data_IF_517790547874
#
_entry.id   IF_517790547874
#
_cell.length_a   1.000
_cell.length_b   1.000
_cell.length_c   1.000
_cell.angle_alpha   90.00
_cell.angle_beta   90.00
_cell.angle_gamma   90.00
#
_symmetry.space_group_name_H-M   'P 1'
#
loop_
_entity.id
_entity.type
_entity.pdbx_description
1 polymer ?
#
# COMPACT_ATOMS: atom_id res chain seq x y z
N UNK A 1 -25.79 12.93 -39.15
CA UNK A 1 -24.84 12.40 -38.28
C UNK A 1 -24.75 11.60 -37.02
N UNK A 2 -24.51 10.78 -37.07
CA UNK A 2 -25.21 10.12 -35.69
C UNK A 2 -23.75 8.85 -35.57
N UNK A 3 -22.88 9.43 -33.98
CA UNK A 3 -21.66 8.62 -33.46
C UNK A 3 -22.02 7.38 -33.52
N UNK A 4 -21.62 6.02 -34.04
CA UNK A 4 -21.42 5.11 -33.37
C UNK A 4 -20.69 4.54 -32.58
N UNK A 5 -21.38 3.97 -31.68
CA UNK A 5 -20.92 3.60 -30.06
C UNK A 5 -20.54 2.28 -31.01
N UNK A 6 -18.62 1.84 -30.53
CA UNK A 6 -18.46 0.74 -30.96
C UNK A 6 -18.89 -0.51 -29.46
N UNK A 7 -19.85 -1.20 -29.95
CA UNK A 7 -19.81 -2.91 -28.37
C UNK A 7 -18.79 -3.39 -28.31
N UNK A 8 -18.93 -3.48 -27.03
CA UNK A 8 -17.55 -4.95 -26.69
C UNK A 8 -18.15 -6.06 -27.02
N UNK A 9 -17.87 -7.03 -27.77
CA UNK A 9 -18.26 -8.29 -28.43
C UNK A 9 -18.00 -9.41 -27.10
N UNK A 10 -18.83 -9.57 -26.42
CA UNK A 10 -18.97 -10.90 -25.61
C UNK A 10 -18.51 -11.92 -26.97
N UNK A 11 -17.33 -12.97 -26.78
CA UNK A 11 -17.36 -14.26 -27.46
C UNK A 11 -17.36 -15.72 -26.73
N UNK A 12 -18.60 -16.45 -27.35
CA UNK A 12 -18.93 -17.42 -26.84
C UNK A 12 -17.42 -18.68 -26.59
N UNK A 13 -18.02 -19.51 -25.25
CA UNK A 13 -16.80 -20.68 -25.20
C UNK A 13 -17.25 -21.25 -25.82
N UNK A 14 -15.72 -22.07 -26.83
CA UNK A 14 -16.62 -23.34 -26.80
C UNK A 14 -15.99 -24.31 -26.09
N UNK A 15 -16.78 -25.13 -25.97
CA UNK A 15 -16.29 -26.39 -24.96
C UNK A 15 -15.05 -27.30 -25.65
N UNK A 16 -14.13 -27.86 -25.21
CA UNK A 16 -13.01 -28.46 -25.63
C UNK A 16 -13.57 -29.86 -24.57
N UNK A 17 -13.83 -30.86 -24.80
CA UNK A 17 -14.20 -31.93 -24.18
C UNK A 17 -12.49 -32.72 -24.19
N UNK A 18 -11.95 -32.96 -23.18
CA UNK A 18 -11.38 -34.34 -22.67
C UNK A 18 -11.00 -34.13 -21.34
N UNK A 19 -11.21 -35.45 -19.91
CA UNK A 19 -11.57 -35.82 -19.20
C UNK A 19 -10.31 -36.03 -18.33
N UNK A 20 -10.29 -35.69 -16.91
CA UNK A 20 -9.19 -36.25 -16.24
C UNK A 20 -8.80 -35.75 -14.93
N UNK A 21 -9.70 -35.31 -14.24
CA UNK A 21 -9.51 -35.25 -12.53
C UNK A 21 -10.65 -34.33 -11.92
N UNK A 22 -11.42 -34.61 -10.95
CA UNK A 22 -12.57 -33.83 -10.81
C UNK A 22 -12.18 -33.26 -9.08
N UNK A 23 -12.50 -31.93 -9.16
CA UNK A 23 -12.01 -30.98 -8.04
C UNK A 23 -13.91 -30.80 -7.47
N UNK A 24 -14.01 -31.40 -6.35
CA UNK A 24 -15.95 -31.32 -6.25
C UNK A 24 -15.63 -29.87 -5.01
N UNK A 25 -16.22 -28.60 -5.35
CA UNK A 25 -16.28 -27.40 -4.97
C UNK A 25 -17.08 -27.02 -6.09
N UNK A 26 -18.44 -26.63 -5.42
CA UNK A 26 -19.34 -25.96 -5.94
C UNK A 26 -18.79 -24.34 -5.70
N UNK A 27 -18.55 -23.31 -6.65
CA UNK A 27 -18.30 -21.90 -6.35
C UNK A 27 -16.32 -21.80 -6.29
N UNK A 28 -15.45 -22.75 -6.95
CA UNK A 28 -14.61 -21.89 -6.96
C UNK A 28 -14.32 -21.33 -8.68
N UNK A 29 -14.58 -20.33 -8.75
CA UNK A 29 -14.49 -19.61 -9.80
C UNK A 29 -12.66 -18.98 -9.88
N UNK A 30 -12.13 -20.04 -10.53
CA UNK A 30 -11.03 -19.77 -10.91
C UNK A 30 -10.79 -19.44 -12.14
N UNK A 31 -10.62 -17.25 -12.15
CA UNK A 31 -10.92 -16.72 -13.10
C UNK A 31 -9.72 -17.15 -13.83
N UNK A 32 -9.30 -18.00 -14.73
CA UNK A 32 -8.18 -18.40 -15.10
C UNK A 32 -8.39 -17.30 -16.59
N UNK A 33 -7.51 -16.10 -15.77
CA UNK A 33 -7.40 -15.04 -17.05
C UNK A 33 -6.59 -15.97 -18.03
N UNK A 34 -6.79 -16.48 -19.10
CA UNK A 34 -5.88 -16.41 -20.86
C UNK A 34 -5.47 -15.78 -20.92
N UNK A 35 -4.55 -14.95 -20.49
CA UNK A 35 -3.26 -14.44 -21.43
C UNK A 35 -3.30 -14.54 -23.18
N UNK A 36 -3.99 -14.35 -23.35
CA UNK A 36 -4.45 -14.47 -24.76
C UNK A 36 -3.64 -14.14 -25.47
N UNK A 37 -2.67 -13.60 -25.38
CA UNK A 37 -1.58 -12.44 -26.22
C UNK A 37 -0.12 -12.83 -26.29
N UNK A 38 -0.19 -14.18 -25.90
CA UNK A 38 1.34 -14.38 -25.60
C UNK A 38 1.65 -15.23 -27.20
N UNK A 39 2.59 -14.92 -27.89
CA UNK A 39 3.04 -15.34 -29.02
C UNK A 39 4.59 -15.91 -29.52
N UNK A 40 4.66 -16.32 -30.19
CA UNK A 40 5.68 -16.56 -30.75
C UNK A 40 6.28 -17.36 -29.86
N UNK A 41 7.45 -18.80 -29.99
CA UNK A 41 8.19 -19.67 -29.29
C UNK A 41 9.30 -18.94 -28.58
N UNK A 42 9.08 -19.90 -27.02
CA UNK A 42 10.05 -19.13 -26.16
C UNK A 42 10.83 -20.02 -25.33
N UNK A 43 12.15 -20.14 -24.89
CA UNK A 43 12.85 -20.81 -24.34
C UNK A 43 12.42 -20.59 -22.77
N UNK A 44 12.34 -19.39 -22.24
CA UNK A 44 12.11 -19.37 -20.73
C UNK A 44 11.74 -17.55 -20.94
N UNK A 45 10.91 -16.41 -19.60
CA UNK A 45 10.45 -17.92 -18.86
C UNK A 45 9.49 -18.80 -19.42
N UNK A 46 8.48 -19.31 -19.03
CA UNK A 46 6.90 -20.00 -19.33
C UNK A 46 6.27 -18.89 -18.99
N UNK A 47 5.01 -18.54 -19.49
CA UNK A 47 3.80 -17.49 -19.76
C UNK A 47 3.37 -18.21 -17.76
N UNK A 48 2.94 -16.87 -17.34
CA UNK A 48 2.72 -16.33 -16.01
C UNK A 48 3.53 -16.84 -14.95
N UNK A 49 4.87 -17.67 -15.28
CA UNK A 49 5.82 -18.02 -14.35
C UNK A 49 5.48 -16.69 -13.29
N UNK A 50 5.93 -16.99 -11.74
CA UNK A 50 6.27 -15.73 -10.95
C UNK A 50 7.33 -15.94 -10.39
N UNK A 51 7.89 -14.34 -10.08
CA UNK A 51 8.83 -14.15 -9.56
C UNK A 51 8.69 -13.30 -8.83
N UNK A 52 9.69 -13.08 -7.57
CA UNK A 52 9.73 -12.30 -6.18
C UNK A 52 10.76 -11.36 -6.69
N UNK A 53 10.70 -10.14 -6.51
CA UNK A 53 11.61 -9.45 -5.08
C UNK A 53 11.30 -9.87 -3.59
N UNK A 54 13.04 -9.86 -3.13
CA UNK A 54 13.28 -10.61 -2.09
C UNK A 54 12.73 -9.79 -0.65
N UNK A 55 13.03 -10.68 0.23
CA UNK A 55 12.71 -9.93 1.42
C UNK A 55 13.98 -8.46 1.98
N UNK A 56 14.78 -7.94 0.86
CA UNK A 56 16.00 -7.27 0.50
C UNK A 56 15.16 -6.40 -0.35
N UNK A 57 14.20 -6.57 -0.86
CA UNK A 57 13.37 -5.41 -1.64
C UNK A 57 14.17 -5.30 -3.08
N UNK A 58 15.19 -6.43 -3.92
CA UNK A 58 15.74 -6.80 -4.85
C UNK A 58 14.78 -7.08 -6.05
N UNK A 59 15.16 -6.67 -7.03
CA UNK A 59 14.41 -7.63 -8.33
C UNK A 59 15.25 -8.39 -8.50
N UNK A 60 14.47 -9.41 -8.84
CA UNK A 60 14.34 -11.20 -9.53
C UNK A 60 15.59 -10.95 -10.49
N UNK A 61 16.38 -11.74 -10.58
CA UNK A 61 16.49 -12.01 -12.12
C UNK A 61 15.49 -13.14 -12.73
N UNK A 62 15.21 -11.95 -14.05
CA UNK A 62 14.01 -13.04 -15.06
C UNK A 62 14.93 -12.99 -16.31
N UNK A 63 15.17 -13.80 -16.60
CA UNK A 63 15.74 -13.96 -17.94
C UNK A 63 15.22 -14.31 -19.21
N UNK A 64 14.58 -13.31 -19.92
CA UNK A 64 13.50 -13.66 -21.52
C UNK A 64 14.09 -14.21 -22.27
N UNK A 65 13.94 -15.33 -23.23
CA UNK A 65 14.88 -15.42 -24.25
C UNK A 65 13.79 -16.73 -24.87
N UNK A 66 14.15 -15.99 -26.56
CA UNK A 66 12.72 -16.43 -27.38
C UNK A 66 13.73 -17.26 -28.59
N UNK A 67 12.88 -17.97 -29.39
CA UNK A 67 13.29 -18.79 -30.46
C UNK A 67 13.22 -18.11 -31.98
N UNK A 68 14.19 -17.55 -32.57
CA UNK A 68 14.11 -16.95 -34.13
C UNK A 68 15.14 -17.34 -34.80
N UNK A 69 14.87 -17.38 -36.20
CA UNK A 69 15.95 -17.67 -37.12
C UNK A 69 16.34 -16.62 -38.42
N UNK A 70 15.69 -15.24 -37.76
CA UNK A 70 15.63 -13.98 -38.40
C UNK A 70 16.85 -13.84 -37.66
N UNK A 71 17.92 -13.07 -38.10
CA UNK A 71 19.15 -12.08 -38.02
C UNK A 71 18.76 -11.33 -37.03
N UNK A 72 19.47 -10.56 -36.60
CA UNK A 72 19.09 -9.48 -35.27
C UNK A 72 19.42 -8.12 -36.46
N UNK A 73 19.03 -7.14 -35.81
CA UNK A 73 18.95 -6.65 -34.16
C UNK A 73 17.37 -6.46 -34.22
N UNK A 74 16.83 -7.06 -32.48
CA UNK A 74 15.95 -7.17 -32.01
C UNK A 74 15.22 -5.82 -31.35
N UNK A 75 14.37 -5.38 -31.41
CA UNK A 75 12.93 -4.42 -31.38
C UNK A 75 12.81 -4.71 -29.83
N UNK A 76 12.74 -4.11 -28.60
CA UNK A 76 12.18 -4.87 -27.39
C UNK A 76 11.92 -3.66 -26.87
N UNK A 77 10.76 -4.26 -26.16
CA UNK A 77 9.60 -2.95 -25.58
C UNK A 77 9.16 -4.08 -23.94
N UNK A 78 9.08 -3.42 -23.25
CA UNK A 78 9.11 -4.69 -22.05
C UNK A 78 7.36 -2.83 -21.54
N UNK A 79 6.69 -3.77 -20.83
CA UNK A 79 5.56 -2.97 -19.59
C UNK A 79 5.75 -3.82 -18.68
N UNK A 80 5.20 -3.01 -17.55
CA UNK A 80 5.35 -3.58 -16.14
C UNK A 80 3.73 -2.86 -15.96
N UNK A 81 2.73 -3.43 -15.25
CA UNK A 81 1.46 -2.69 -14.33
C UNK A 81 1.08 -3.39 -13.46
N UNK A 82 0.44 -2.75 -12.66
CA UNK A 82 0.01 -2.75 -11.23
C UNK A 82 -1.28 -2.41 -11.25
N UNK A 83 -2.33 -2.79 -10.91
CA UNK A 83 -3.69 -2.28 -10.31
C UNK A 83 -4.17 -2.48 -8.76
N UNK A 84 -3.82 -1.18 -8.66
CA UNK A 84 -3.90 -1.69 -7.28
C UNK A 84 -5.44 -1.86 -6.24
N UNK A 85 -5.51 -2.80 -5.84
CA UNK A 85 -7.05 -3.26 -4.96
C UNK A 85 -6.74 -3.18 -3.70
N UNK A 86 -7.69 -2.54 -2.86
CA UNK A 86 -8.06 -2.53 -1.53
C UNK A 86 -8.10 -3.78 -0.91
N UNK A 87 -7.43 -3.98 0.42
CA UNK A 87 -7.35 -5.33 0.72
C UNK A 87 -7.65 -4.91 2.71
N UNK A 88 -7.79 -5.72 3.26
CA UNK A 88 -7.60 -5.81 4.81
C UNK A 88 -6.02 -5.94 5.24
N UNK A 89 -5.67 -5.77 6.60
CA UNK A 89 -4.46 -6.73 6.93
C UNK A 89 -4.84 -7.70 7.25
N UNK A 90 -6.27 -8.15 7.77
CA UNK A 90 -5.78 -9.89 7.34
C UNK A 90 -5.89 -10.25 5.96
N UNK A 91 -5.59 -11.48 5.66
CA UNK A 91 -5.34 -12.62 5.23
C UNK A 91 -6.85 -12.89 4.27
N UNK A 92 -7.06 -12.23 3.17
CA UNK A 92 -8.27 -12.45 2.71
C UNK A 92 -8.35 -11.85 0.89
N UNK A 93 -9.40 -12.32 0.42
CA UNK A 93 -10.03 -11.67 -0.94
C UNK A 93 -9.75 -10.36 -1.11
N UNK A 94 -9.04 -9.33 -2.44
CA UNK A 94 -9.06 -8.12 -2.45
C UNK A 94 -10.65 -7.61 -2.77
N UNK A 95 -10.40 -6.39 -2.03
CA UNK A 95 -11.66 -5.37 -2.35
C UNK A 95 -12.32 -5.02 -3.62
N UNK A 96 -12.54 -4.04 -3.95
CA UNK A 96 -12.49 -3.02 -5.63
C UNK A 96 -11.20 -2.37 -5.33
N UNK A 97 -11.28 -2.26 -7.18
CA UNK A 97 -9.89 -1.15 -7.07
C UNK A 97 -9.92 0.00 -6.53
N UNK A 98 -8.59 1.17 -6.59
CA UNK A 98 -8.99 1.85 -5.59
C UNK A 98 -8.74 2.97 -7.00
N UNK A 99 -8.96 2.46 -8.03
CA UNK A 99 -8.71 3.23 -9.21
C UNK A 99 -7.36 3.76 -9.46
N UNK A 100 -6.28 3.22 -9.08
CA UNK A 100 -4.83 3.89 -9.19
C UNK A 100 -3.80 2.28 -9.62
N UNK A 101 -3.30 2.85 -11.03
CA UNK A 101 -2.66 2.37 -11.74
C UNK A 101 -1.35 2.71 -11.92
N UNK A 102 -0.49 1.50 -11.23
CA UNK A 102 0.91 1.89 -11.30
C UNK A 102 1.48 1.09 -12.83
N UNK A 103 2.31 1.94 -13.85
CA UNK A 103 3.05 1.34 -14.83
C UNK A 103 4.11 1.95 -15.84
N UNK A 104 5.26 1.04 -15.69
CA UNK A 104 6.19 1.79 -16.20
C UNK A 104 6.47 0.78 -17.34
N UNK A 105 7.38 1.91 -18.50
CA UNK A 105 7.57 0.85 -19.74
C UNK A 105 9.33 1.75 -20.58
N UNK A 106 9.78 0.33 -21.22
CA UNK A 106 11.10 0.87 -21.53
C UNK A 106 10.62 0.17 -23.25
N UNK A 107 11.71 0.52 -23.88
CA UNK A 107 11.87 -0.39 -25.28
C UNK A 107 13.56 0.13 -25.45
N UNK A 108 14.55 -0.73 -25.94
CA UNK A 108 15.75 -0.57 -26.49
C UNK A 108 16.06 -1.63 -27.67
N UNK A 109 17.14 -2.19 -28.36
CA UNK A 109 17.21 -2.78 -29.36
C UNK A 109 18.78 -3.33 -29.09
N UNK A 110 18.96 -4.85 -29.38
CA UNK A 110 20.11 -5.54 -29.21
C UNK A 110 19.54 -6.89 -30.58
N UNK A 111 21.46 -6.96 -30.08
CA UNK A 111 21.59 -8.02 -31.27
C UNK A 111 21.06 -9.38 -30.56
N UNK A 112 20.95 -9.43 -29.31
CA UNK A 112 21.13 -10.87 -28.74
C UNK A 112 19.20 -11.58 -28.72
N UNK A 113 19.09 -12.52 -28.45
CA UNK A 113 17.39 -13.54 -28.32
C UNK A 113 17.41 -13.34 -26.78
N UNK A 114 18.05 -13.11 -26.11
CA UNK A 114 18.23 -12.76 -24.59
C UNK A 114 18.21 -11.78 -24.09
N UNK A 115 17.19 -11.49 -22.94
CA UNK A 115 17.54 -10.00 -22.35
C UNK A 115 17.00 -10.22 -20.40
N UNK A 116 17.29 -9.78 -19.65
CA UNK A 116 17.12 -10.16 -18.30
C UNK A 116 16.88 -8.50 -17.58
N UNK A 117 15.66 -8.62 -17.20
CA UNK A 117 14.71 -7.93 -16.81
C UNK A 117 15.32 -7.28 -15.40
N UNK A 118 16.04 -7.48 -14.81
CA UNK A 118 16.96 -7.20 -13.94
C UNK A 118 17.68 -5.93 -14.56
N UNK A 119 17.75 -5.55 -15.96
CA UNK A 119 18.37 -4.54 -16.14
C UNK A 119 17.15 -3.13 -16.12
N UNK A 120 16.00 -3.73 -16.17
CA UNK A 120 15.04 -2.37 -15.41
C UNK A 120 15.72 -1.57 -14.61
N UNK A 121 16.35 -1.98 -13.62
CA UNK A 121 17.13 -1.07 -12.29
C UNK A 121 16.48 -0.80 -11.57
N UNK A 122 14.94 -1.03 -11.56
CA UNK A 122 13.39 -0.46 -10.40
C UNK A 122 13.02 -1.68 -9.17
N UNK A 123 13.06 -1.44 -8.49
CA UNK A 123 12.02 -2.44 -7.34
C UNK A 123 10.79 -2.27 -7.64
N UNK A 124 9.79 -2.76 -8.75
CA UNK A 124 8.63 -2.51 -9.15
C UNK A 124 7.75 -4.05 -9.39
N UNK A 125 6.66 -3.82 -9.01
CA UNK A 125 5.52 -5.22 -9.68
C UNK A 125 4.86 -4.72 -9.59
N UNK A 126 3.86 -6.40 -10.21
CA UNK A 126 2.83 -6.59 -11.06
C UNK A 126 3.16 -7.41 -12.28
N UNK A 127 2.18 -7.06 -13.51
CA UNK A 127 2.20 -8.15 -14.56
C UNK A 127 3.38 -7.45 -15.74
N UNK A 128 4.26 -8.20 -15.51
CA UNK A 128 5.68 -7.69 -16.51
C UNK A 128 5.57 -8.53 -18.18
N UNK A 129 5.05 -7.84 -18.96
CA UNK A 129 4.67 -8.17 -20.32
C UNK A 129 5.72 -7.43 -21.13
N UNK A 130 6.37 -8.50 -22.20
CA UNK A 130 7.47 -8.33 -23.11
C UNK A 130 7.35 -8.78 -24.68
N UNK A 131 7.62 -7.77 -25.54
CA UNK A 131 7.01 -7.65 -26.62
C UNK A 131 8.50 -7.51 -27.39
N UNK A 132 9.17 -8.53 -28.50
CA UNK A 132 10.07 -8.52 -29.34
C UNK A 132 9.54 -8.62 -30.76
N UNK A 133 10.27 -7.73 -31.30
CA UNK A 133 9.29 -7.49 -32.95
C UNK A 133 10.89 -7.51 -33.86
N UNK A 134 10.92 -8.18 -34.67
CA UNK A 134 12.16 -8.49 -35.99
C UNK A 134 11.57 -8.94 -37.20
N UNK A 135 11.69 -7.71 -37.98
CA UNK A 135 11.13 -8.33 -38.88
C UNK A 135 9.97 -7.52 -39.27
N UNK A 136 8.69 -8.72 -39.82
CA UNK A 136 7.46 -9.33 -39.68
C UNK A 136 7.17 -9.87 -38.58
N UNK A 137 7.88 -10.32 -37.49
CA UNK A 137 7.93 -11.53 -36.70
C UNK A 137 7.50 -10.66 -35.45
N UNK A 138 6.76 -11.06 -34.03
CA UNK A 138 6.02 -10.68 -33.16
C UNK A 138 6.50 -11.64 -32.30
N UNK A 139 7.23 -11.33 -31.18
CA UNK A 139 7.30 -12.52 -30.16
C UNK A 139 6.23 -11.59 -28.67
N UNK A 140 5.66 -12.85 -27.64
CA UNK A 140 5.28 -11.64 -26.29
C UNK A 140 4.82 -12.74 -25.71
N UNK A 141 5.86 -12.22 -24.31
CA UNK A 141 5.99 -13.22 -23.31
C UNK A 141 5.05 -12.07 -22.16
N UNK A 142 4.46 -12.59 -21.02
CA UNK A 142 4.11 -12.22 -19.99
C UNK A 142 4.21 -13.26 -18.53
N UNK A 143 4.93 -12.36 -17.75
CA UNK A 143 4.73 -12.94 -16.27
C UNK A 143 4.33 -12.33 -14.91
N UNK A 144 4.38 -12.29 -13.82
CA UNK A 144 3.90 -11.65 -12.93
C UNK A 144 5.33 -11.60 -12.26
N UNK A 145 5.42 -10.12 -11.28
CA UNK A 145 6.76 -9.92 -10.29
C UNK A 145 6.06 -9.45 -9.62
N UNK A 146 6.22 -10.59 -8.21
CA UNK A 146 5.40 -10.48 -6.68
C UNK A 146 5.98 -9.90 -5.70
N UNK A 147 6.21 -9.74 -4.62
CA UNK A 147 7.39 -9.28 -3.24
C UNK A 147 7.05 -10.26 -2.22
N UNK A 148 7.73 -10.68 -1.62
CA UNK A 148 8.20 -11.37 0.08
C UNK A 148 8.12 -10.23 0.71
N UNK A 149 7.43 -10.74 2.08
CA UNK A 149 7.81 -9.97 3.30
C UNK A 149 8.99 -9.98 4.11
N UNK A 150 9.32 -8.73 4.05
CA UNK A 150 10.77 -8.69 4.72
C UNK A 150 10.85 -9.40 6.29
N UNK A 151 9.59 -9.12 6.68
CA UNK A 151 9.88 -9.71 8.33
C UNK A 151 10.04 -8.75 8.94
N UNK A 152 9.46 -8.80 10.65
CA UNK A 152 9.61 -7.42 11.75
C UNK A 152 11.10 -6.84 11.88
N UNK A 153 11.64 -8.33 11.80
CA UNK A 153 13.81 -7.52 12.09
C UNK A 153 14.39 -6.95 11.41
N UNK A 154 13.93 -7.09 9.72
CA UNK A 154 14.98 -6.24 8.93
C UNK A 154 13.87 -4.97 9.19
N UNK A 155 12.82 -4.58 9.19
CA UNK A 155 12.22 -3.19 9.25
C UNK A 155 12.52 -2.56 10.40
N UNK A 156 12.63 -3.20 11.55
CA UNK A 156 13.07 -2.60 12.83
C UNK A 156 14.80 -2.66 12.59
N UNK A 157 15.47 -3.39 12.00
CA UNK A 157 16.74 -3.39 12.00
C UNK A 157 16.98 -1.77 10.98
N UNK A 158 16.58 -1.53 9.83
CA UNK A 158 16.17 -0.50 9.67
C UNK A 158 15.73 1.14 9.81
N UNK A 159 14.93 0.91 10.74
CA UNK A 159 14.15 2.18 11.42
C UNK A 159 15.43 2.43 12.48
N UNK A 160 15.97 1.68 13.35
CA UNK A 160 17.38 1.48 14.04
C UNK A 160 18.84 2.29 13.41
N UNK A 161 18.92 1.98 12.29
CA UNK A 161 19.80 2.58 11.17
C UNK A 161 19.35 4.01 11.35
N UNK A 162 18.26 4.39 11.12
CA UNK A 162 17.88 5.94 10.98
C UNK A 162 17.43 6.49 11.84
N UNK A 163 17.74 6.10 13.46
CA UNK A 163 17.77 6.64 14.76
C UNK A 163 16.04 6.97 14.88
N UNK A 164 14.72 6.56 14.04
CA UNK A 164 13.58 6.94 14.29
C UNK A 164 12.76 6.32 15.06
N UNK A 165 12.89 6.37 16.36
CA UNK A 165 12.09 4.53 17.18
C UNK A 165 10.26 5.23 17.10
N UNK A 166 9.93 6.65 16.69
CA UNK A 166 8.79 6.42 16.72
C UNK A 166 8.02 5.47 15.62
N UNK A 167 8.23 5.34 14.59
CA UNK A 167 8.55 4.62 13.14
C UNK A 167 8.28 3.46 13.61
N UNK A 168 8.93 2.79 15.11
CA UNK A 168 8.30 1.28 15.48
C UNK A 168 6.74 1.36 15.70
N UNK A 169 6.84 2.34 16.44
CA UNK A 169 5.71 2.63 17.17
C UNK A 169 4.13 2.25 15.97
N UNK A 170 4.90 4.02 15.10
CA UNK A 170 3.37 3.56 13.87
C UNK A 170 3.33 2.58 13.01
N UNK A 171 4.30 1.76 12.26
CA UNK A 171 4.37 0.66 11.93
C UNK A 171 3.43 -0.45 12.90
N UNK A 172 4.14 -0.85 13.65
CA UNK A 172 3.54 -1.47 14.64
C UNK A 172 1.79 -1.49 14.51
N UNK A 173 1.40 -0.10 14.42
CA UNK A 173 -0.10 0.46 15.35
C UNK A 173 -0.74 -0.21 13.34
N UNK A 174 -0.09 0.55 12.28
CA UNK A 174 -0.77 0.62 11.08
C UNK A 174 -0.97 -0.71 10.38
N UNK A 175 0.66 -1.30 10.29
CA UNK A 175 0.54 -2.66 9.43
C UNK A 175 0.63 -4.25 10.57
N UNK A 176 1.24 -4.04 11.61
CA UNK A 176 1.80 -5.21 12.34
C UNK A 176 2.88 -5.48 11.68
N UNK A 177 3.45 -4.48 11.32
CA UNK A 177 5.12 -4.85 9.94
C UNK A 177 4.38 -5.66 9.17
N UNK A 178 3.43 -5.70 8.51
CA UNK A 178 3.35 -6.12 7.25
C UNK A 178 3.20 -5.31 6.46
N UNK A 179 3.85 -5.60 4.95
CA UNK A 179 4.46 -4.48 3.81
C UNK A 179 3.21 -5.59 2.81
N UNK A 180 3.38 -6.70 2.58
CA UNK A 180 2.27 -7.62 1.70
C UNK A 180 1.26 -8.61 2.47
N UNK A 181 0.78 -8.56 1.27
CA UNK A 181 -0.68 -9.89 1.80
C UNK A 181 0.02 -11.24 1.42
N UNK A 182 0.18 -12.60 2.11
CA UNK A 182 0.85 -13.62 2.13
C UNK A 182 0.47 -14.28 1.04
N UNK A 183 -1.04 -14.08 1.06
CA UNK A 183 -1.96 -14.70 0.25
C UNK A 183 -1.62 -14.31 -1.38
N UNK A 184 -1.27 -13.19 -2.01
CA UNK A 184 -1.24 -12.71 -2.81
C UNK A 184 0.20 -12.24 -3.39
N UNK A 185 0.84 -11.93 -2.23
CA UNK A 185 1.89 -11.50 -2.52
C UNK A 185 2.67 -10.14 -3.28
N UNK A 186 1.44 -9.31 -3.27
CA UNK A 186 1.19 -7.51 -3.59
C UNK A 186 1.21 -7.16 -2.16
N UNK A 187 1.76 -6.03 -2.19
CA UNK A 187 1.34 -4.68 -1.50
C UNK A 187 -0.05 -4.82 -0.83
N UNK A 188 0.18 -4.09 0.60
CA UNK A 188 -1.13 -3.97 1.58
C UNK A 188 -1.61 -2.45 0.49
N UNK A 189 -2.81 -2.79 0.50
CA UNK A 189 -3.69 -1.22 0.01
C UNK A 189 -4.80 -0.98 0.79
N UNK A 190 -4.57 -0.17 1.93
CA UNK A 190 -6.27 0.15 2.45
C UNK A 190 -7.29 0.55 1.45
N UNK A 191 -8.64 0.46 2.26
CA UNK A 191 -10.04 1.21 1.58
C UNK A 191 -9.39 2.63 1.17
N UNK A 192 -8.67 3.65 2.28
CA UNK A 192 -8.65 4.69 2.24
C UNK A 192 -7.37 5.21 1.25
N UNK A 193 -7.04 4.22 0.00
CA UNK A 193 -5.94 4.71 -0.38
C UNK A 193 -4.02 4.30 0.30
N UNK A 194 -4.20 4.22 1.75
CA UNK A 194 -3.11 3.74 2.43
C UNK A 194 -1.99 2.88 2.00
N UNK A 195 -0.56 2.80 1.66
CA UNK A 195 0.05 1.11 1.24
C UNK A 195 0.89 1.16 2.28
N UNK A 196 1.35 -0.33 1.96
CA UNK A 196 2.06 -0.79 2.91
C UNK A 196 2.54 -0.75 4.51
N UNK A 197 3.59 -0.51 4.95
CA UNK A 197 3.70 -0.71 6.50
C UNK A 197 3.41 0.38 6.81
N UNK A 198 3.42 1.88 6.88
CA UNK A 198 3.01 3.15 6.96
C UNK A 198 1.67 3.59 7.19
N UNK A 199 0.64 2.75 5.81
CA UNK A 199 -0.22 3.25 5.68
C UNK A 199 0.10 4.49 4.84
N UNK A 200 1.27 4.74 3.84
CA UNK A 200 1.03 6.21 3.28
C UNK A 200 -0.09 6.73 2.12
N UNK A 201 -1.00 7.81 2.96
CA UNK A 201 -2.12 7.68 2.40
C UNK A 201 -2.16 9.57 1.59
N UNK A 202 -1.77 10.37 2.46
CA UNK A 202 -1.60 11.69 2.18
C UNK A 202 -0.01 11.66 0.99
N UNK A 203 -0.22 12.40 -0.21
CA UNK A 203 0.80 12.73 -0.97
C UNK A 203 0.96 10.80 -1.53
N UNK A 204 0.52 10.40 -2.55
CA UNK A 204 0.68 8.79 -3.18
C UNK A 204 1.98 8.59 -3.19
N UNK A 205 2.62 6.91 -2.60
CA UNK A 205 3.59 7.00 -2.90
C UNK A 205 3.78 6.76 -4.17
N UNK A 206 5.37 6.80 -5.04
CA UNK A 206 5.57 6.62 -6.13
C UNK A 206 5.52 4.99 -6.39
N UNK A 207 5.58 4.20 -7.43
CA UNK A 207 5.52 2.67 -8.03
C UNK A 207 6.76 1.78 -6.88
N UNK A 208 8.08 2.65 -7.12
CA UNK A 208 8.80 1.91 -6.09
C UNK A 208 8.72 1.80 -4.72
N UNK A 209 8.19 3.15 -4.12
CA UNK A 209 7.66 2.93 -2.54
C UNK A 209 6.56 2.12 -2.27
N UNK A 210 6.08 1.79 -3.35
CA UNK A 210 5.32 1.10 -2.74
C UNK A 210 5.27 -1.06 -2.99
N UNK A 211 6.17 -0.78 -3.72
CA UNK A 211 6.70 -2.46 -3.92
C UNK A 211 8.28 -2.56 -3.56
N UNK A 212 9.01 -1.67 -2.69
CA UNK A 212 10.03 -1.73 -2.64
C UNK A 212 10.00 -1.28 -0.95
N UNK A 213 9.49 -1.92 0.00
CA UNK A 213 9.35 -2.01 1.46
C UNK A 213 10.68 -0.78 2.02
N UNK A 214 11.49 -1.10 1.52
CA UNK A 214 12.27 0.22 2.16
C UNK A 214 12.86 1.09 1.53
N UNK A 215 12.04 1.51 0.28
CA UNK A 215 12.02 2.80 -0.23
C UNK A 215 10.83 3.03 0.49
N UNK A 216 9.85 2.29 1.01
CA UNK A 216 8.48 2.88 1.32
C UNK A 216 9.15 3.35 2.88
N UNK A 217 9.61 2.89 3.23
CA UNK A 217 9.89 2.74 5.13
C UNK A 217 11.07 3.85 5.00
N UNK A 218 12.07 4.09 4.67
CA UNK A 218 12.68 5.61 3.97
C UNK A 218 11.84 6.51 3.31
N UNK A 219 10.80 6.60 3.00
CA UNK A 219 9.97 7.73 2.43
C UNK A 219 9.23 8.40 3.67
N UNK A 220 8.69 6.49 4.63
CA UNK A 220 8.00 7.01 5.98
C UNK A 220 8.63 8.01 6.76
N UNK A 221 9.92 7.37 7.05
CA UNK A 221 10.81 8.36 7.89
C UNK A 221 11.19 9.33 7.54
N UNK A 222 11.09 9.61 6.41
CA UNK A 222 11.25 11.37 5.89
C UNK A 222 10.20 12.43 6.52
N UNK A 223 9.04 11.26 5.62
CA UNK A 223 7.85 12.42 6.32
C UNK A 223 7.56 12.40 7.83
N UNK A 224 7.97 11.41 8.18
CA UNK A 224 7.53 11.66 10.24
C UNK A 224 8.73 12.83 10.35
N UNK A 225 9.93 12.67 9.70
CA UNK A 225 10.25 13.58 10.65
C UNK A 225 10.08 15.24 10.08
N UNK A 226 9.50 14.82 9.04
CA UNK A 226 9.14 16.60 8.94
C UNK A 226 7.68 16.94 9.21
N UNK A 227 7.10 16.08 10.28
CA UNK A 227 6.12 16.28 11.09
C UNK A 227 6.67 16.78 12.99
N UNK A 228 7.65 15.74 13.39
CA UNK A 228 8.48 16.15 14.27
C UNK A 228 8.98 17.73 13.81
N UNK A 229 9.98 17.92 13.11
CA UNK A 229 9.85 19.29 12.81
C UNK A 229 8.70 20.56 12.42
N UNK A 230 7.73 20.24 12.20
CA UNK A 230 6.39 20.70 12.28
C UNK A 230 5.99 20.94 13.90
N UNK A 231 5.86 19.79 14.37
CA UNK A 231 5.69 19.49 16.26
C UNK A 231 6.88 20.37 16.75
N UNK A 232 7.84 20.27 16.80
CA UNK A 232 8.67 21.35 17.35
C UNK A 232 8.67 23.08 16.69
N UNK A 233 8.57 23.24 15.88
CA UNK A 233 8.12 24.19 15.73
C UNK A 233 7.01 24.91 16.49
N UNK A 234 6.09 24.25 16.53
CA UNK A 234 4.54 24.45 16.81
C UNK A 234 4.85 24.61 18.49
N UNK A 235 5.42 23.34 19.38
CA UNK A 235 5.83 23.42 21.32
C UNK A 235 6.81 24.50 21.23
N UNK A 236 7.46 24.83 20.26
CA UNK A 236 8.74 26.23 20.49
C UNK A 236 8.43 27.43 20.31
N UNK A 237 6.63 27.45 19.98
CA UNK A 237 6.42 29.24 19.63
C UNK A 237 6.22 30.02 20.89
N UNK A 238 6.75 31.21 20.65
CA UNK A 238 6.72 32.25 21.53
C UNK A 238 7.77 32.04 23.26
N UNK A 239 8.70 30.54 22.69
CA UNK A 239 10.01 30.34 23.37
C UNK A 239 9.45 29.59 24.21
N UNK A 240 8.08 28.75 24.11
CA UNK A 240 7.57 27.79 25.16
C UNK A 240 8.40 26.98 25.22
N UNK A 241 8.93 25.94 26.44
CA UNK A 241 9.18 24.74 27.02
C UNK A 241 8.60 23.93 26.82
N UNK A 242 8.71 22.58 26.21
CA UNK A 242 8.39 21.32 26.13
C UNK A 242 8.75 20.20 26.51
N UNK A 243 8.85 18.98 27.08
CA UNK A 243 9.52 17.97 27.45
C UNK A 243 9.97 16.83 25.66
N UNK A 244 10.52 16.22 26.14
CA UNK A 244 10.37 15.11 24.84
C UNK A 244 9.44 14.27 24.46
N UNK A 245 8.91 13.60 25.72
CA UNK A 245 6.97 13.19 25.51
C UNK A 245 6.20 14.13 24.63
N UNK A 246 6.26 15.34 24.88
CA UNK A 246 5.52 15.97 24.26
C UNK A 246 5.67 16.20 22.56
N UNK A 247 6.79 16.44 22.63
CA UNK A 247 7.34 16.32 21.14
C UNK A 247 7.01 14.85 20.34
N UNK A 248 7.27 13.47 20.98
CA UNK A 248 6.71 12.51 20.00
C UNK A 248 5.23 12.42 20.44
N UNK A 249 4.18 12.74 21.25
CA UNK A 249 2.69 12.92 21.49
C UNK A 249 2.49 13.79 20.13
N UNK A 250 3.01 15.09 19.85
CA UNK A 250 2.75 16.12 19.03
C UNK A 250 3.34 15.44 17.57
N UNK A 251 4.39 14.75 17.39
CA UNK A 251 5.09 14.25 16.57
C UNK A 251 3.78 12.84 15.73
N UNK A 252 3.33 12.44 16.58
CA UNK A 252 2.63 10.93 16.14
C UNK A 252 0.98 11.39 15.75
N UNK A 253 0.59 12.65 16.23
CA UNK A 253 -0.64 13.20 16.79
C UNK A 253 -0.93 13.88 14.73
N UNK A 254 0.42 14.08 14.67
CA UNK A 254 0.48 15.23 13.05
C UNK A 254 1.12 13.91 11.99
N UNK A 255 0.96 12.89 12.32
CA UNK A 255 1.00 11.74 11.11
C UNK A 255 -0.27 11.25 11.14
N UNK A 256 -1.21 11.58 12.22
CA UNK A 256 -2.62 11.62 11.56
C UNK A 256 -3.24 13.09 11.42
N UNK A 257 -2.34 13.94 10.83
CA UNK A 257 -2.70 15.48 10.63
C UNK A 257 -3.65 16.27 11.76
N UNK A 258 -3.33 15.98 12.76
CA UNK A 258 -3.71 16.82 14.16
C UNK A 258 -2.83 17.41 14.94
N UNK A 259 -3.29 18.05 15.69
CA UNK A 259 -2.12 18.39 17.13
C UNK A 259 -2.72 17.64 18.31
N UNK A 260 -1.60 17.23 19.40
CA UNK A 260 -1.95 16.85 20.54
C UNK A 260 -2.29 17.72 21.52
N UNK A 261 -1.23 19.59 21.97
CA UNK A 261 -1.51 20.18 22.72
C UNK A 261 -1.63 21.43 21.80
N UNK A 262 -2.57 21.87 23.85
CA UNK A 262 -2.84 23.42 23.41
C UNK A 262 -2.28 24.44 24.32
N UNK A 263 -2.12 25.22 23.71
CA UNK A 263 -1.19 26.30 25.31
C UNK A 263 -2.15 26.65 25.95
N UNK A 264 -2.41 26.66 27.80
CA UNK A 264 -2.98 27.11 28.36
C UNK A 264 -2.73 28.31 29.37
N UNK A 265 -2.60 29.26 28.62
CA UNK A 265 -2.51 30.56 29.36
C UNK A 265 -2.64 30.81 30.87
N UNK A 266 -3.60 30.83 31.14
CA UNK A 266 -3.57 30.68 32.99
C UNK A 266 -2.05 30.32 33.69
N UNK A 267 -2.03 28.14 33.25
CA UNK A 267 -1.00 27.73 33.81
C UNK A 267 0.22 27.95 32.96
N UNK A 268 0.46 28.90 32.09
CA UNK A 268 1.36 28.95 31.08
C UNK A 268 1.85 27.62 30.49
N UNK A 269 1.33 26.74 30.84
CA UNK A 269 1.97 25.04 29.83
C UNK A 269 1.29 24.77 29.06
N UNK A 270 1.93 23.68 28.38
CA UNK A 270 1.29 22.48 27.22
C UNK A 270 0.51 21.45 27.87
N UNK A 271 -0.76 21.64 27.52
CA UNK A 271 -1.73 20.58 27.45
C UNK A 271 -2.11 19.96 27.25
N UNK A 272 -2.64 18.53 27.20
CA UNK A 272 -3.67 18.06 25.96
C UNK A 272 -4.76 18.71 25.85
N UNK A 273 -5.02 18.38 24.37
CA UNK A 273 -6.36 18.87 23.66
C UNK A 273 -7.30 18.75 24.71
N UNK A 274 -8.27 19.97 25.68
CA UNK A 274 -9.34 19.23 26.20
C UNK A 274 -10.69 19.07 25.43
N UNK A 275 -10.76 19.65 24.63
CA UNK A 275 -12.12 19.30 23.80
C UNK A 275 -12.34 17.90 23.09
N UNK A 276 -11.32 17.08 23.39
CA UNK A 276 -11.56 15.77 23.06
C UNK A 276 -11.25 14.83 23.54
N UNK A 277 -12.03 14.01 23.73
CA UNK A 277 -12.26 12.88 24.98
C UNK A 277 -12.20 11.80 23.99
N UNK A 278 -11.28 10.78 24.33
CA UNK A 278 -10.96 9.38 23.35
C UNK A 278 -11.70 8.35 24.53
N UNK A 279 -12.29 7.85 23.27
CA UNK A 279 -12.64 6.39 23.39
C UNK A 279 -11.12 5.26 23.64
N UNK A 280 -10.67 5.05 25.48
CA UNK A 280 -9.82 4.36 25.73
C UNK A 280 -9.87 2.45 25.39
N UNK A 281 -11.00 2.15 24.88
CA UNK A 281 -10.83 0.61 23.81
C UNK A 281 -11.06 0.63 22.70
N UNK A 282 -10.41 1.72 22.09
CA UNK A 282 -10.24 1.62 20.41
C UNK A 282 -9.04 2.72 19.87
N UNK A 283 -8.86 2.43 19.27
CA UNK A 283 -7.58 2.63 18.29
C UNK A 283 -7.39 4.34 17.88
N UNK A 284 -8.63 4.82 17.33
CA UNK A 284 -8.42 6.70 17.02
C UNK A 284 -9.72 7.61 17.04
N UNK A 285 -10.71 6.54 18.27
CA UNK A 285 -12.26 6.82 17.79
C UNK A 285 -12.22 7.79 19.26
N UNK A 286 -12.88 9.13 19.32
CA UNK A 286 -13.44 9.75 20.29
C UNK A 286 -14.67 10.65 20.02
N UNK A 287 -14.78 11.74 20.95
CA UNK A 287 -15.89 12.64 21.03
C UNK A 287 -15.26 14.38 20.91
N UNK A 288 -15.75 15.13 19.96
CA UNK A 288 -15.40 16.52 20.11
C UNK A 288 -16.56 16.74 21.76
N UNK A 289 -16.30 17.36 22.54
CA UNK A 289 -16.78 17.94 23.80
C UNK A 289 -17.24 18.86 23.93
N UNK A 290 -17.36 19.83 22.96
CA UNK A 290 -17.68 21.25 22.68
C UNK A 290 -18.72 21.24 21.96
N UNK A 291 -19.39 20.23 21.33
CA UNK A 291 -20.36 19.85 20.78
C UNK A 291 -21.86 19.44 22.22
N UNK A 292 -22.63 20.27 22.14
CA UNK A 292 -24.12 19.53 22.74
C UNK A 292 -24.28 18.51 23.61
N UNK A 293 -24.13 17.86 22.14
CA UNK A 293 -24.41 16.26 22.17
C UNK A 293 -23.30 14.98 23.33
N UNK A 294 -22.45 16.44 23.22
CA UNK A 294 -21.22 15.13 23.85
C UNK A 294 -21.20 16.06 25.32
N UNK A 295 -21.04 17.34 25.58
CA UNK A 295 -20.99 18.01 26.45
C UNK A 295 -20.90 17.35 28.23
N UNK A 296 -20.40 17.06 29.02
CA UNK A 296 -20.96 16.65 30.09
C UNK A 296 -20.77 15.29 30.24
N UNK A 297 -20.77 14.46 29.17
CA UNK A 297 -21.13 13.46 29.06
C UNK A 297 -19.68 12.38 29.54
N UNK A 298 -19.95 11.48 30.25
CA UNK A 298 -18.68 10.22 30.41
C UNK A 298 -18.18 9.42 29.25
N UNK A 299 -16.82 9.07 29.38
CA UNK A 299 -16.55 8.44 28.58
C UNK A 299 -17.75 6.93 27.91
N UNK A 300 -17.89 6.37 29.00
CA UNK A 300 -18.21 5.39 29.41
C UNK A 300 -20.12 5.55 28.48
N UNK A 301 -20.88 6.47 28.70
CA UNK A 301 -21.88 7.02 28.57
C UNK A 301 -22.02 6.99 26.71
N UNK A 302 -20.76 8.13 26.46
CA UNK A 302 -20.72 8.12 24.54
C UNK A 302 -20.52 6.80 24.32
N UNK A 303 -19.14 5.90 24.53
CA UNK A 303 -19.36 4.70 23.98
C UNK A 303 -20.34 3.74 23.74
N UNK A 304 -21.56 3.80 24.91
CA UNK A 304 -22.48 2.86 25.19
C UNK A 304 -23.44 3.55 23.51
N UNK A 305 -23.23 4.65 23.78
CA UNK A 305 -24.81 5.92 23.12
C UNK A 305 -23.61 4.83 21.18
N UNK A 306 -22.61 4.74 21.10
CA UNK A 306 -22.12 4.66 19.58
C UNK A 306 -21.08 3.54 19.10
N UNK A 307 -20.73 2.45 20.35
CA UNK A 307 -20.24 1.30 20.03
C UNK A 307 -20.49 0.55 18.77
N UNK A 308 -21.96 0.48 18.51
CA UNK A 308 -22.34 -0.45 17.36
C UNK A 308 -22.61 0.09 16.74
N UNK A 309 -22.11 1.67 15.86
CA UNK A 309 -21.85 2.29 14.76
C UNK A 309 -20.58 2.51 14.17
N UNK A 310 -19.50 1.88 14.93
CA UNK A 310 -17.90 1.99 14.62
C UNK A 310 -17.79 1.59 13.15
N UNK A 311 -18.25 0.53 13.31
CA UNK A 311 -18.08 -0.60 12.03
C UNK A 311 -19.02 0.23 10.89
N UNK A 312 -20.13 0.41 11.14
CA UNK A 312 -21.65 1.23 9.89
C UNK A 312 -21.13 2.81 10.10
N UNK A 313 -20.33 3.56 10.70
CA UNK A 313 -20.50 4.90 10.30
C UNK A 313 -21.03 6.17 11.15
N UNK A 314 -20.36 7.10 11.24
CA UNK A 314 -20.77 8.09 11.52
C UNK A 314 -21.83 8.92 11.48
N UNK A 315 -23.23 9.46 12.33
CA UNK A 315 -24.55 9.99 11.90
C UNK A 315 -24.49 11.52 12.93
N UNK A 316 -25.30 12.12 12.54
CA UNK A 316 -25.65 12.87 13.70
C UNK A 316 -26.15 12.72 15.17
N UNK A 317 -26.73 11.73 15.09
CA UNK A 317 -27.29 10.87 16.55
C UNK A 317 -26.07 10.36 17.18
N UNK A 318 -24.80 9.86 16.47
CA UNK A 318 -24.02 9.16 17.14
C UNK A 318 -22.54 9.90 16.18
N UNK A 319 -22.40 11.01 17.07
CA UNK A 319 -20.74 12.19 16.22
C UNK A 319 -19.60 11.70 16.68
N UNK A 320 -19.31 10.21 16.64
CA UNK A 320 -17.71 10.10 17.25
C UNK A 320 -17.07 10.43 16.24
N UNK A 321 -15.93 10.62 15.92
CA UNK A 321 -14.90 11.43 15.26
C UNK A 321 -13.50 10.49 15.37
N UNK A 322 -12.76 10.34 14.25
CA UNK A 322 -11.74 9.50 14.29
C UNK A 322 -10.41 11.09 14.98
N UNK A 323 -9.85 10.98 15.41
CA UNK A 323 -8.73 12.06 15.58
C UNK A 323 -7.45 11.54 16.57
N UNK A 324 -6.40 12.33 15.79
CA UNK A 324 -5.30 12.02 16.12
C UNK A 324 -4.91 11.83 17.37
N UNK A 325 -5.60 12.85 18.29
CA UNK A 325 -4.68 12.53 19.67
C UNK A 325 -5.23 11.19 20.25
N UNK A 326 -6.21 10.92 20.06
CA UNK A 326 -6.66 9.58 20.30
C UNK A 326 -5.83 8.32 19.76
N UNK A 327 -5.37 8.32 18.48
CA UNK A 327 -3.95 7.65 18.06
C UNK A 327 -2.60 7.78 18.72
N UNK A 328 -2.52 8.55 19.09
CA UNK A 328 -1.62 9.60 20.41
C UNK A 328 -1.55 8.70 21.44
N UNK A 329 -2.61 8.81 22.19
CA UNK A 329 -2.95 8.36 23.21
C UNK A 329 -2.99 6.58 23.28
N UNK A 330 -3.58 6.35 22.43
CA UNK A 330 -3.31 5.05 22.06
C UNK A 330 -2.33 3.74 22.17
N UNK A 331 -1.39 4.70 20.82
CA UNK A 331 -0.05 4.63 20.83
C UNK A 331 1.02 4.50 21.96
N UNK A 332 0.77 5.27 22.29
CA UNK A 332 1.92 5.81 24.06
C UNK A 332 1.11 4.73 24.78
N UNK A 333 0.38 4.26 25.31
CA UNK A 333 -0.18 3.04 26.00
C UNK A 333 0.14 1.53 25.71
N UNK A 334 0.65 1.61 24.44
CA UNK A 334 0.88 0.34 24.33
C UNK A 334 3.00 0.02 24.12
#
# INVERSE_FOLDING_TARGET
MRLMMTSEKEMSLKRSSNAGMTNRTKDSLVKVKVRSNDRGQWIKPENGEKFFIDEEAVFPDIEFEFKSDLPGPYQWEWKIIWLAHASNLHEGLRGRSIKRTFMEVGKFVQEGKSWNARSIGKTIGGTLRIEVQVGNRKFVRTVDVLAKQPGKERVLKLIREHQEPLMEKIVAQESNFKHVLDMDQQPIVSGDKGFGLSQLTVDPPTYEQVWSWRKHMEESISRLRKKRAEAKSYLSKNGRQYTQEMLDLETITRWNGMKYHEWDEPSSKWIRIKSIQCDTKTGNIGWDMSKEDNAGKTEGALRERDKETYAKGRSKDHPWIYHGACYADHIANK
#
